data_IF_891875075799
#
_entry.id   IF_891875075799
#
_cell.length_a   1.000
_cell.length_b   1.000
_cell.length_c   1.000
_cell.angle_alpha   90.00
_cell.angle_beta   90.00
_cell.angle_gamma   90.00
#
_symmetry.space_group_name_H-M   'P 1'
#
loop_
_entity.id
_entity.type
_entity.pdbx_description
1 polymer ?
#
# COMPACT_ATOMS: atom_id res chain seq x y z
N UNK A 1 7.65 -1.88 -24.32
CA UNK A 1 7.23 -2.96 -23.61
C UNK A 1 7.27 -2.37 -22.63
N UNK A 2 5.72 -2.72 -21.58
CA UNK A 2 5.17 -2.18 -20.19
C UNK A 2 6.26 -2.94 -19.01
N UNK A 3 6.60 -1.88 -18.45
CA UNK A 3 7.47 -2.02 -17.49
C UNK A 3 6.53 -2.66 -16.15
N UNK A 4 6.50 -4.01 -15.84
CA UNK A 4 5.50 -3.88 -14.59
C UNK A 4 5.58 -3.93 -13.14
N UNK A 5 6.63 -3.21 -12.97
CA UNK A 5 6.94 -2.14 -11.97
C UNK A 5 5.90 -0.81 -11.83
N UNK A 6 6.23 -0.22 -12.81
CA UNK A 6 5.79 1.08 -12.93
C UNK A 6 4.38 1.18 -13.45
N UNK A 7 3.87 0.10 -14.09
CA UNK A 7 2.49 -0.25 -14.69
C UNK A 7 2.15 -0.49 -13.30
N UNK A 8 2.12 -1.21 -12.23
CA UNK A 8 1.74 -2.19 -10.97
C UNK A 8 1.95 -0.57 -9.60
N UNK A 9 2.84 0.03 -9.57
CA UNK A 9 2.99 1.78 -9.53
C UNK A 9 1.96 2.55 -9.52
N UNK A 10 1.66 2.58 -10.49
CA UNK A 10 0.91 3.45 -11.37
C UNK A 10 -0.47 3.60 -11.07
N UNK A 11 -1.04 2.13 -11.56
CA UNK A 11 -2.52 1.75 -11.06
C UNK A 11 -2.39 1.99 -9.68
N UNK A 12 -1.87 1.07 -8.75
CA UNK A 12 -1.94 1.64 -7.07
C UNK A 12 -1.84 2.88 -7.05
N UNK A 13 -0.72 3.84 -7.48
CA UNK A 13 -0.90 5.07 -7.48
C UNK A 13 -2.01 5.80 -7.59
N UNK A 14 -2.95 5.90 -8.59
CA UNK A 14 -4.39 6.03 -8.71
C UNK A 14 -5.44 5.41 -7.76
N UNK A 15 -5.46 4.44 -7.89
CA UNK A 15 -6.54 3.40 -6.55
C UNK A 15 -6.18 3.70 -5.39
N UNK A 16 -4.85 4.16 -4.69
CA UNK A 16 -4.68 4.88 -3.14
C UNK A 16 -5.05 6.22 -3.09
N UNK A 17 -5.48 7.62 -3.94
CA UNK A 17 -5.65 8.63 -4.20
C UNK A 17 -7.36 8.66 -4.13
N UNK A 18 -7.94 7.32 -4.86
CA UNK A 18 -9.47 7.72 -4.99
C UNK A 18 -9.85 6.79 -4.11
N UNK A 19 -9.58 5.67 -3.09
CA UNK A 19 -9.89 5.30 -2.08
C UNK A 19 -9.98 6.29 -0.85
N UNK A 20 -8.65 6.73 -0.88
CA UNK A 20 -8.78 8.15 -0.02
C UNK A 20 -9.08 8.98 0.11
N UNK A 21 -9.87 9.57 -1.29
CA UNK A 21 -10.78 11.17 -1.52
C UNK A 21 -11.97 10.47 -1.34
N UNK A 22 -12.88 8.99 -1.15
CA UNK A 22 -13.75 8.60 -1.32
C UNK A 22 -14.68 8.73 -0.04
N UNK A 23 -14.13 8.78 1.01
CA UNK A 23 -15.16 8.92 2.20
C UNK A 23 -15.28 10.27 2.58
N UNK A 24 -14.07 11.18 1.88
CA UNK A 24 -15.24 12.83 1.98
C UNK A 24 -15.84 12.89 1.29
N UNK A 25 -16.34 12.11 0.07
CA UNK A 25 -17.62 11.91 -0.70
C UNK A 25 -18.73 11.42 -0.55
N UNK A 26 -18.72 10.64 0.83
CA UNK A 26 -19.48 9.80 1.65
C UNK A 26 -19.43 8.38 1.56
N UNK A 27 -18.02 7.84 0.84
CA UNK A 27 -17.58 6.59 1.07
C UNK A 27 -18.65 5.53 0.26
N UNK A 28 -19.66 5.74 -0.22
CA UNK A 28 -20.47 4.83 -0.74
C UNK A 28 -20.72 3.47 -0.46
N UNK A 29 -20.79 3.43 0.51
CA UNK A 29 -20.44 2.20 1.42
C UNK A 29 -19.81 1.04 1.62
N UNK A 30 -18.19 1.83 0.80
CA UNK A 30 -16.95 1.01 1.10
C UNK A 30 -16.12 1.46 1.85
N UNK A 31 -15.62 2.94 1.77
CA UNK A 31 -14.72 2.93 2.68
C UNK A 31 -15.04 4.26 3.44
N UNK A 32 -14.94 3.95 4.63
CA UNK A 32 -15.19 5.58 5.74
C UNK A 32 -15.30 4.96 7.26
N UNK A 33 -15.69 6.14 7.89
CA UNK A 33 -16.82 5.65 9.08
C UNK A 33 -17.65 4.76 9.05
N UNK A 34 -17.86 3.84 10.02
CA UNK A 34 -18.79 2.53 10.04
C UNK A 34 -18.71 1.89 8.75
N UNK A 35 -18.01 1.94 7.76
CA UNK A 35 -18.01 0.99 6.30
C UNK A 35 -17.62 -0.20 6.49
N UNK A 36 -17.91 -0.95 5.11
CA UNK A 36 -17.13 -1.98 4.71
C UNK A 36 -15.46 -1.97 4.87
N UNK A 37 -14.53 -0.86 4.73
CA UNK A 37 -13.66 -0.95 5.27
C UNK A 37 -13.71 0.64 6.18
N UNK A 38 -13.16 0.07 7.32
CA UNK A 38 -13.27 1.62 8.11
C UNK A 38 -12.35 2.43 8.51
N UNK A 39 -12.16 3.63 8.10
CA UNK A 39 -11.23 4.12 8.08
C UNK A 39 -11.75 5.60 8.62
N UNK A 40 -10.61 6.42 9.30
CA UNK A 40 -10.68 7.79 10.06
C UNK A 40 -10.14 8.61 8.79
N UNK A 41 -9.80 10.17 9.10
CA UNK A 41 -9.46 10.85 8.08
C UNK A 41 -7.85 10.77 8.59
N UNK A 42 -7.06 9.88 9.44
CA UNK A 42 -5.51 10.23 9.43
C UNK A 42 -5.40 8.92 8.14
N UNK A 43 -6.21 7.35 8.37
CA UNK A 43 -6.36 6.82 7.19
C UNK A 43 -6.45 7.29 5.83
N UNK A 44 -7.16 8.30 5.37
CA UNK A 44 -7.78 8.17 4.66
C UNK A 44 -6.38 9.41 3.80
N UNK A 45 -5.86 10.38 4.61
CA UNK A 45 -4.70 10.69 4.09
C UNK A 45 -3.49 10.31 4.11
N UNK A 46 -3.23 9.19 4.89
CA UNK A 46 -1.99 8.21 4.17
C UNK A 46 -2.10 7.58 3.73
N UNK A 47 -3.43 7.23 2.54
CA UNK A 47 -3.68 6.40 1.22
C UNK A 47 -3.59 7.60 0.04
N UNK A 48 -4.07 8.70 0.50
CA UNK A 48 -3.99 10.17 -0.22
C UNK A 48 -2.44 9.88 -0.80
N UNK A 49 -1.39 10.02 0.64
CA UNK A 49 -0.01 10.76 0.28
C UNK A 49 0.46 9.37 0.05
N UNK A 50 0.41 8.38 0.05
CA UNK A 50 0.87 7.28 -0.71
C UNK A 50 0.98 7.17 -2.19
N UNK A 51 -1.03 7.12 -2.39
CA UNK A 51 -1.03 7.61 -4.16
C UNK A 51 -0.63 8.45 -4.67
N UNK A 52 -0.15 9.40 -4.15
CA UNK A 52 0.46 10.63 -4.55
C UNK A 52 2.50 10.26 -4.82
N UNK A 53 2.68 9.91 -3.90
CA UNK A 53 3.92 9.11 -4.13
C UNK A 53 4.44 8.60 -4.75
N UNK A 54 3.26 7.29 -5.14
CA UNK A 54 3.53 6.34 -6.26
C UNK A 54 3.17 7.03 -7.86
N UNK A 55 2.54 7.77 -7.98
CA UNK A 55 2.34 8.45 -9.11
C UNK A 55 3.64 9.54 -9.67
N UNK A 56 4.03 10.03 -8.39
CA UNK A 56 5.26 10.53 -8.45
C UNK A 56 6.53 9.58 -9.04
N UNK A 57 6.17 8.50 -8.98
CA UNK A 57 7.54 7.86 -8.77
C UNK A 57 7.28 6.60 -10.08
N UNK A 58 6.57 6.78 -10.90
CA UNK A 58 5.68 6.27 -12.48
C UNK A 58 6.68 7.66 -13.27
N UNK A 59 6.80 8.53 -12.91
CA UNK A 59 7.62 9.68 -14.32
C UNK A 59 8.81 8.57 -14.60
N UNK A 60 8.98 9.63 -15.88
CA UNK A 60 10.40 9.28 -16.57
C UNK A 60 11.63 10.03 -15.73
N UNK A 61 11.67 11.06 -14.93
CA UNK A 61 12.45 11.26 -14.03
C UNK A 61 13.09 9.97 -12.82
N UNK A 62 12.53 9.10 -12.89
CA UNK A 62 12.46 7.97 -11.96
C UNK A 62 12.94 6.76 -11.98
N UNK A 63 13.91 5.89 -11.71
CA UNK A 63 14.76 4.68 -11.98
C UNK A 63 13.41 3.69 -11.95
N UNK A 64 13.48 2.72 -12.67
CA UNK A 64 12.73 1.46 -12.50
C UNK A 64 13.19 0.96 -10.95
N UNK A 65 14.32 0.70 -10.58
CA UNK A 65 15.04 0.72 -9.22
C UNK A 65 14.69 1.26 -8.48
N UNK A 66 14.61 2.62 -8.65
CA UNK A 66 13.83 3.60 -7.68
C UNK A 66 12.47 3.14 -7.06
N UNK A 67 11.70 3.15 -8.36
CA UNK A 67 10.50 2.89 -8.15
C UNK A 67 10.28 1.50 -7.26
N UNK A 68 10.92 0.34 -7.85
CA UNK A 68 11.01 -0.76 -7.06
C UNK A 68 11.49 -0.74 -5.49
N UNK A 69 12.38 -0.06 -5.12
CA UNK A 69 12.57 0.28 -3.91
C UNK A 69 11.70 0.75 -2.83
N UNK A 70 10.69 1.71 -3.60
CA UNK A 70 10.14 2.29 -3.02
C UNK A 70 8.91 1.23 -2.77
N UNK A 71 8.24 0.58 -3.97
CA UNK A 71 7.55 -0.80 -3.66
C UNK A 71 8.03 -1.68 -2.42
N UNK A 72 8.96 -1.90 -2.33
CA UNK A 72 9.31 -3.11 -1.57
C UNK A 72 9.17 -2.41 0.19
N UNK A 73 9.69 -1.09 0.50
CA UNK A 73 9.69 -0.49 1.00
C UNK A 73 8.11 -0.48 1.72
N UNK A 74 7.05 0.06 0.79
CA UNK A 74 5.90 0.29 1.43
C UNK A 74 5.21 -1.60 1.26
N UNK A 75 5.56 -2.26 0.62
CA UNK A 75 4.92 -3.99 0.81
C UNK A 75 5.44 -4.27 2.02
N UNK A 76 6.55 -4.34 2.91
CA UNK A 76 6.86 -4.26 4.04
C UNK A 76 6.34 -3.39 5.24
N UNK A 77 5.63 -2.09 4.58
CA UNK A 77 4.72 -1.63 5.84
C UNK A 77 3.72 -2.52 5.75
N UNK A 78 2.99 -2.30 4.59
CA UNK A 78 1.59 -2.93 4.37
C UNK A 78 1.78 -4.63 5.10
N UNK A 79 2.45 -5.13 4.90
CA UNK A 79 2.53 -6.43 6.04
C UNK A 79 2.83 -6.07 7.52
N UNK A 80 3.27 -5.26 7.76
CA UNK A 80 3.68 -5.04 9.07
C UNK A 80 2.22 -4.33 9.93
N UNK A 81 1.40 -3.21 9.01
CA UNK A 81 0.14 -2.79 9.49
C UNK A 81 -0.79 -4.11 8.94
N UNK A 82 -1.08 -5.04 8.51
CA UNK A 82 -1.80 -5.91 8.42
C UNK A 82 -1.66 -6.57 9.95
N UNK A 83 -0.46 -7.28 9.89
CA UNK A 83 -0.17 -8.12 11.33
C UNK A 83 -0.33 -7.18 12.47
N UNK A 84 0.27 -6.31 12.67
CA UNK A 84 -0.04 -4.99 13.92
C UNK A 84 -2.15 -5.13 14.01
N UNK A 85 -2.57 -4.80 12.99
CA UNK A 85 -4.11 -5.20 12.93
C UNK A 85 -4.98 -6.23 13.47
N UNK A 86 -4.30 -7.25 12.89
CA UNK A 86 -4.64 -8.71 13.23
C UNK A 86 -4.57 -8.88 15.02
N UNK A 87 -3.70 -8.63 15.68
CA UNK A 87 -3.13 -8.47 16.76
C UNK A 87 -3.84 -7.56 17.59
N UNK A 88 -3.97 -6.61 17.01
CA UNK A 88 -4.40 -5.59 18.38
C UNK A 88 -6.37 -5.48 18.02
N UNK A 89 -6.50 -5.65 16.67
CA UNK A 89 -8.70 -5.95 16.23
C UNK A 89 -8.49 -7.06 17.26
N UNK A 90 -8.20 -8.42 17.16
CA UNK A 90 -8.33 -9.58 17.97
C UNK A 90 -8.30 -9.28 19.14
N UNK A 91 -7.78 -8.18 19.95
CA UNK A 91 -7.52 -8.29 21.34
C UNK A 91 -8.35 -6.96 21.86
N UNK A 92 -9.28 -6.48 20.82
CA UNK A 92 -10.27 -5.31 21.47
C UNK A 92 -11.84 -5.88 21.38
N UNK A 93 -12.17 -5.80 21.87
CA UNK A 93 -14.17 -6.32 22.05
C UNK A 93 -15.18 -5.81 20.86
N UNK A 94 -14.18 -4.88 19.99
CA UNK A 94 -14.96 -4.21 18.83
C UNK A 94 -14.11 -4.56 17.63
N UNK A 95 -14.94 -4.51 16.55
CA UNK A 95 -14.18 -4.71 15.12
C UNK A 95 -13.38 -3.46 14.30
N UNK A 96 -13.05 -2.84 15.02
CA UNK A 96 -12.45 -1.54 14.64
C UNK A 96 -11.45 -1.04 15.81
N UNK A 97 -10.18 -1.17 15.32
CA UNK A 97 -8.78 -0.34 15.89
C UNK A 97 -7.96 0.47 15.56
N UNK A 98 -7.47 1.34 16.26
CA UNK A 98 -6.65 2.44 16.05
C UNK A 98 -5.09 1.77 15.99
N UNK A 99 -4.33 1.67 14.58
CA UNK A 99 -3.16 1.39 14.19
C UNK A 99 -2.08 1.27 15.52
N UNK A 100 -2.33 2.43 16.33
CA UNK A 100 -0.89 2.77 17.17
C UNK A 100 -1.23 2.87 18.79
N UNK A 101 -2.70 2.14 18.78
CA UNK A 101 -3.55 2.55 20.08
C UNK A 101 -3.88 4.36 20.51
N UNK A 102 -3.39 4.95 19.39
CA UNK A 102 -3.35 6.38 19.43
C UNK A 102 -4.83 6.85 19.18
N UNK A 103 -4.96 6.47 18.61
CA UNK A 103 -6.43 6.76 17.13
C UNK A 103 -6.12 7.37 16.23
N UNK A 104 -5.04 7.30 15.25
CA UNK A 104 -4.68 8.40 14.32
C UNK A 104 -5.02 7.63 13.31
N UNK A 105 -4.96 6.56 12.75
CA UNK A 105 -5.34 5.79 11.37
C UNK A 105 -6.07 4.13 12.25
N UNK A 106 -7.06 4.19 11.93
CA UNK A 106 -8.36 3.32 12.64
C UNK A 106 -8.50 2.29 10.95
N UNK A 107 -8.49 0.90 11.75
CA UNK A 107 -8.52 -0.26 10.70
C UNK A 107 -9.30 -1.09 11.41
N UNK A 108 -10.25 -1.84 10.48
CA UNK A 108 -10.79 -3.13 10.47
C UNK A 108 -10.64 -4.56 10.16
N UNK A 109 -10.99 -5.59 10.09
CA UNK A 109 -10.78 -6.73 9.46
C UNK A 109 -10.45 -6.86 8.36
N UNK A 110 -11.69 -6.01 7.19
CA UNK A 110 -11.42 -5.88 6.11
C UNK A 110 -10.31 -5.35 5.27
N UNK A 111 -9.85 -4.36 5.92
CA UNK A 111 -8.78 -3.36 5.83
C UNK A 111 -7.45 -4.40 5.90
N UNK A 112 -7.65 -4.93 7.20
CA UNK A 112 -6.32 -6.50 7.54
C UNK A 112 -5.77 -7.22 6.85
N UNK A 113 -7.04 -7.58 5.94
CA UNK A 113 -7.04 -8.58 4.69
C UNK A 113 -6.73 -7.95 3.58
N UNK A 114 -6.82 -6.31 3.33
CA UNK A 114 -6.70 -5.91 2.36
C UNK A 114 -5.37 -5.47 2.17
N UNK A 115 -4.80 -4.98 3.25
CA UNK A 115 -3.51 -4.70 3.72
C UNK A 115 -2.71 -6.50 2.97
N UNK A 116 -2.48 -7.20 3.33
CA UNK A 116 -2.20 -8.53 3.44
C UNK A 116 -1.99 -8.85 2.10
N UNK A 117 -3.40 -8.80 0.96
CA UNK A 117 -3.30 -9.16 -0.01
C UNK A 117 -2.63 -8.03 -1.28
N UNK A 118 -2.61 -6.66 -0.38
CA UNK A 118 -1.60 -5.82 -1.42
C UNK A 118 0.07 -6.05 -0.99
N UNK A 119 0.37 -6.21 0.31
CA UNK A 119 1.50 -6.87 0.61
C UNK A 119 2.32 -7.87 -0.11
N UNK A 120 1.42 -9.08 -0.51
CA UNK A 120 2.21 -9.74 -1.15
C UNK A 120 1.87 -9.66 -2.82
N UNK A 121 1.15 -8.73 -3.35
CA UNK A 121 1.45 -8.53 -4.75
C UNK A 121 2.11 -7.41 -5.08
N UNK A 122 2.82 -6.52 -4.17
CA UNK A 122 3.84 -5.40 -4.38
C UNK A 122 4.99 -6.24 -4.14
N UNK A 123 4.98 -7.10 -2.90
CA UNK A 123 6.69 -7.59 -2.72
C UNK A 123 6.78 -9.01 -3.86
N UNK A 124 5.56 -9.41 -4.25
CA UNK A 124 5.44 -10.88 -5.07
C UNK A 124 5.94 -9.93 -6.55
N UNK A 125 5.46 -8.97 -7.25
CA UNK A 125 6.06 -8.29 -8.39
C UNK A 125 7.59 -7.65 -8.30
N UNK A 126 7.75 -6.88 -6.97
CA UNK A 126 8.85 -6.46 -6.79
C UNK A 126 10.38 -7.67 -6.80
N UNK A 127 9.85 -8.62 -6.00
CA UNK A 127 10.79 -9.83 -6.09
C UNK A 127 11.10 -10.44 -8.06
N UNK A 128 9.76 -10.97 -8.47
CA UNK A 128 9.99 -11.37 -9.61
C UNK A 128 10.90 -10.71 -10.37
N UNK A 129 10.62 -9.34 -10.35
CA UNK A 129 11.84 -8.22 -11.25
C UNK A 129 13.41 -8.16 -11.22
N UNK A 130 13.55 -8.69 -9.68
CA UNK A 130 15.22 -9.01 -9.74
C UNK A 130 15.67 -10.34 -9.83
N UNK A 131 14.73 -10.85 -10.14
CA UNK A 131 15.60 -12.30 -10.91
C UNK A 131 15.68 -11.84 -12.47
N UNK A 132 15.03 -11.22 -13.11
CA UNK A 132 14.99 -10.83 -14.08
C UNK A 132 16.24 -9.86 -14.61
N UNK A 133 16.99 -9.43 -13.69
CA UNK A 133 18.47 -8.34 -14.11
C UNK A 133 19.40 -9.06 -14.68
N UNK A 134 20.11 -9.16 -15.58
CA UNK A 134 21.12 -9.65 -16.13
C UNK A 134 22.19 -9.76 -15.21
N UNK A 135 23.01 -11.00 -14.80
CA UNK A 135 24.03 -10.50 -14.00
C UNK A 135 25.47 -9.58 -14.19
N UNK A 136 26.00 -9.06 -13.50
CA UNK A 136 27.22 -8.27 -13.44
C UNK A 136 27.90 -8.61 -14.62
N UNK A 137 27.95 -8.26 -15.87
CA UNK A 137 29.20 -8.81 -16.58
C UNK A 137 30.46 -8.38 -15.64
N UNK A 138 31.12 -9.64 -15.48
CA UNK A 138 32.54 -9.45 -14.74
C UNK A 138 33.41 -8.76 -15.30
N UNK A 139 33.73 -7.67 -15.75
CA UNK A 139 34.59 -7.07 -16.59
C UNK A 139 36.09 -7.66 -16.44
N UNK A 140 36.15 -8.41 -17.21
CA UNK A 140 37.51 -9.50 -17.27
C UNK A 140 38.95 -8.27 -17.08
N UNK A 141 39.26 -8.63 -15.98
CA UNK A 141 40.46 -7.22 -15.78
C UNK A 141 41.51 -8.58 -16.23
#
# INVERSE_FOLDING_TARGET
MSNPVKTLTGVLGVVFVLVGILPFLGGLGLVGDGQLFHTNVGHDLVHILTGVIYLLMVTTLVTTENTKRVLIVFGIIYLLIAVLGFIVVGASSGNVSGLLGLGLVEVNQADNFLHVVLALAILGVAALEGENEPAPQKENM
#
